data_IF_720823640504
#
_entry.id   IF_720823640504
#
_cell.length_a   1.000
_cell.length_b   1.000
_cell.length_c   1.000
_cell.angle_alpha   90.00
_cell.angle_beta   90.00
_cell.angle_gamma   90.00
#
_symmetry.space_group_name_H-M   'P 1'
#
loop_
_entity.id
_entity.type
_entity.pdbx_description
1 polymer ?
#
# COMPACT_ATOMS: atom_id res chain seq x y z
N UNK A 1 24.83 -32.81 40.69
CA UNK A 1 25.50 -32.50 39.59
C UNK A 1 25.59 -31.29 39.94
N UNK A 2 26.81 -30.06 40.03
CA UNK A 2 26.75 -29.10 39.67
C UNK A 2 26.19 -28.50 38.28
N UNK A 3 25.62 -27.49 38.48
CA UNK A 3 25.08 -26.60 36.86
C UNK A 3 25.84 -26.07 36.63
N UNK A 4 26.83 -26.75 35.07
CA UNK A 4 27.73 -26.26 34.58
C UNK A 4 27.70 -24.90 34.39
N UNK A 5 28.61 -23.76 34.72
CA UNK A 5 28.49 -22.54 34.69
C UNK A 5 27.77 -22.09 33.71
N UNK A 6 28.59 -22.80 32.13
CA UNK A 6 27.96 -22.56 30.83
C UNK A 6 26.65 -22.64 30.69
N UNK A 7 25.72 -23.48 31.24
CA UNK A 7 24.43 -23.56 31.32
C UNK A 7 24.05 -22.29 32.16
N UNK A 8 24.51 -22.00 32.99
CA UNK A 8 24.45 -21.09 33.75
C UNK A 8 23.70 -19.40 32.96
N UNK A 9 25.10 -19.16 32.74
CA UNK A 9 25.59 -18.27 31.59
C UNK A 9 24.77 -18.53 30.67
N UNK A 10 24.50 -19.18 29.44
CA UNK A 10 22.67 -19.52 28.65
C UNK A 10 22.06 -19.16 28.84
N UNK A 11 21.20 -19.43 30.20
CA UNK A 11 20.23 -19.39 30.51
C UNK A 11 20.02 -17.27 31.32
N UNK A 12 21.29 -17.11 31.82
CA UNK A 12 21.10 -15.61 31.64
C UNK A 12 21.21 -14.83 30.51
N UNK A 13 21.41 -14.89 29.66
CA UNK A 13 21.80 -14.55 28.29
C UNK A 13 20.26 -14.90 27.50
N UNK A 14 19.82 -15.77 27.37
CA UNK A 14 18.35 -16.34 27.45
C UNK A 14 17.18 -15.45 27.85
N UNK A 15 17.11 -15.30 28.85
CA UNK A 15 16.42 -14.48 29.84
C UNK A 15 16.71 -13.00 29.72
N UNK A 16 17.71 -12.61 29.75
CA UNK A 16 17.93 -10.84 29.16
C UNK A 16 17.57 -10.90 27.94
N UNK A 17 17.90 -11.48 26.35
CA UNK A 17 17.11 -11.36 25.33
C UNK A 17 15.53 -11.58 25.39
N UNK A 18 15.14 -12.54 26.20
CA UNK A 18 13.53 -12.55 26.24
C UNK A 18 13.25 -10.95 27.20
N UNK A 19 13.69 -10.68 27.96
CA UNK A 19 13.41 -9.30 28.45
C UNK A 19 13.73 -7.93 27.93
N UNK A 20 14.79 -8.05 27.11
CA UNK A 20 15.33 -7.45 26.04
C UNK A 20 14.05 -6.91 24.55
N UNK A 21 13.76 -8.19 24.32
CA UNK A 21 12.81 -8.17 23.27
C UNK A 21 11.26 -7.82 23.77
N UNK A 22 10.83 -7.99 25.06
CA UNK A 22 9.63 -7.68 25.41
C UNK A 22 9.79 -6.08 25.86
N UNK A 23 10.61 -5.78 26.33
CA UNK A 23 11.15 -4.11 26.70
C UNK A 23 10.91 -3.39 25.09
N UNK A 24 11.31 -3.77 24.09
CA UNK A 24 11.84 -3.16 22.98
C UNK A 24 10.63 -3.21 21.71
N UNK A 25 9.52 -4.17 22.34
CA UNK A 25 8.29 -4.57 21.18
C UNK A 25 7.67 -3.53 21.35
N UNK A 26 7.00 -2.76 19.55
CA UNK A 26 6.12 -1.64 19.80
C UNK A 26 4.99 -1.98 20.20
N UNK A 27 4.09 -1.14 20.79
CA UNK A 27 2.64 -1.43 21.26
C UNK A 27 2.32 0.34 20.86
N UNK A 28 2.44 1.27 20.75
CA UNK A 28 1.92 2.70 19.88
C UNK A 28 1.68 2.24 18.33
N UNK A 29 0.47 2.24 17.78
CA UNK A 29 -0.15 2.49 16.83
C UNK A 29 0.56 3.68 16.29
N UNK A 30 0.70 3.79 14.89
CA UNK A 30 1.45 5.07 13.85
C UNK A 30 0.07 5.55 13.49
N UNK A 31 -0.84 4.58 13.10
CA UNK A 31 -2.03 4.89 13.13
C UNK A 31 -3.18 5.95 13.36
N UNK A 32 -2.72 5.83 15.32
CA UNK A 32 -3.69 6.49 16.30
C UNK A 32 -2.83 7.28 16.59
N UNK A 33 -2.01 8.16 16.62
CA UNK A 33 -1.20 9.10 16.80
C UNK A 33 -1.31 10.36 15.40
N UNK A 34 -2.34 9.48 14.08
CA UNK A 34 -2.23 10.65 13.04
C UNK A 34 -4.28 10.58 13.02
N UNK A 35 -4.70 11.57 12.02
CA UNK A 35 -5.80 11.69 11.90
C UNK A 35 -6.11 10.35 11.29
N UNK A 36 -7.76 10.13 11.53
CA UNK A 36 -8.14 8.49 11.08
C UNK A 36 -8.26 8.97 9.39
N UNK A 37 -7.20 7.52 8.87
CA UNK A 37 -8.20 7.70 7.43
C UNK A 37 -9.65 7.59 7.16
N UNK A 38 -10.25 8.27 6.11
CA UNK A 38 -11.40 7.41 4.99
C UNK A 38 -11.34 7.58 3.89
N UNK A 39 -10.85 6.29 3.36
CA UNK A 39 -11.15 5.98 1.78
C UNK A 39 -11.75 6.70 1.40
N UNK A 40 -12.87 6.55 1.54
CA UNK A 40 -14.09 7.44 0.57
C UNK A 40 -14.47 8.30 0.39
N UNK A 41 -14.03 9.15 1.81
CA UNK A 41 -14.17 10.65 1.92
C UNK A 41 -12.66 11.50 1.02
N UNK A 42 -11.53 10.90 1.34
CA UNK A 42 -9.76 11.31 1.26
C UNK A 42 -9.45 10.87 -0.60
N UNK A 43 -10.67 9.82 -1.08
CA UNK A 43 -10.22 9.70 -2.43
C UNK A 43 -11.68 10.45 -3.01
N UNK A 44 -11.52 10.88 -4.27
CA UNK A 44 -12.58 12.27 -5.06
C UNK A 44 -13.33 11.19 -5.75
N UNK A 45 -14.12 11.19 -5.89
CA UNK A 45 -15.42 10.52 -6.99
C UNK A 45 -15.22 11.20 -8.50
N UNK A 46 -14.16 12.47 -8.48
CA UNK A 46 -14.13 12.60 -10.20
C UNK A 46 -12.90 14.04 -9.73
N UNK A 47 -11.90 13.72 -11.05
CA UNK A 47 -10.96 14.53 -11.03
C UNK A 47 -10.47 14.59 -12.36
N UNK A 48 -10.42 15.70 -12.62
CA UNK A 48 -9.85 15.95 -14.26
C UNK A 48 -10.95 15.48 -14.87
N UNK A 49 -10.55 14.54 -16.23
CA UNK A 49 -11.31 14.11 -17.22
C UNK A 49 -12.17 12.65 -16.60
N UNK A 50 -11.90 12.03 -15.24
CA UNK A 50 -12.07 10.99 -14.85
C UNK A 50 -13.46 11.29 -13.82
N UNK A 51 -13.95 10.47 -13.83
CA UNK A 51 -15.29 10.11 -13.00
C UNK A 51 -15.61 9.19 -12.60
N UNK A 52 -16.23 8.79 -11.15
CA UNK A 52 -16.65 7.33 -10.57
C UNK A 52 -17.65 7.21 -11.52
N UNK A 53 -17.97 5.38 -11.99
CA UNK A 53 -18.68 4.72 -12.57
C UNK A 53 -19.28 4.34 -11.10
N UNK A 54 -20.70 5.13 -10.69
CA UNK A 54 -21.86 4.16 -9.52
C UNK A 54 -22.38 3.26 -10.22
N UNK A 55 -22.70 2.61 -11.54
CA UNK A 55 -23.79 1.70 -12.25
C UNK A 55 -22.75 0.37 -12.43
N UNK A 56 -21.71 0.30 -11.17
CA UNK A 56 -21.23 -0.96 -11.46
C UNK A 56 -21.75 -2.35 -10.48
N UNK A 57 -22.03 -3.42 -11.24
CA UNK A 57 -22.43 -4.27 -10.84
C UNK A 57 -21.86 -4.86 -9.85
N UNK A 58 -22.14 -4.56 -8.65
CA UNK A 58 -21.37 -4.99 -7.18
C UNK A 58 -20.83 -6.28 -7.41
N UNK A 59 -19.60 -6.83 -7.30
CA UNK A 59 -19.17 -7.67 -7.65
C UNK A 59 -19.24 -8.84 -6.47
N UNK A 60 -20.09 -9.82 -6.17
CA UNK A 60 -20.16 -10.41 -4.57
C UNK A 60 -19.31 -11.24 -4.37
N UNK A 61 -18.23 -10.68 -3.49
CA UNK A 61 -17.54 -11.76 -2.81
C UNK A 61 -17.83 -12.61 -1.96
N UNK A 62 -16.90 -13.59 -1.98
CA UNK A 62 -17.87 -14.64 -1.30
C UNK A 62 -17.45 -13.78 0.35
N UNK A 63 -18.48 -14.45 1.03
CA UNK A 63 -18.44 -14.38 2.56
C UNK A 63 -17.04 -15.11 3.63
N UNK A 64 -16.38 -15.74 3.10
CA UNK A 64 -14.95 -16.09 3.73
C UNK A 64 -13.99 -15.59 3.06
N UNK A 65 -14.42 -14.65 2.01
CA UNK A 65 -13.06 -14.42 1.43
C UNK A 65 -13.13 -12.49 1.56
N UNK A 66 -14.41 -12.13 1.92
CA UNK A 66 -14.50 -11.35 2.98
C UNK A 66 -14.19 -11.07 3.73
N UNK A 67 -14.66 -11.98 4.92
CA UNK A 67 -13.70 -12.31 6.31
C UNK A 67 -12.71 -12.20 6.80
N UNK A 68 -11.80 -12.86 5.36
CA UNK A 68 -10.13 -12.52 5.19
C UNK A 68 -9.82 -11.39 5.07
N UNK A 69 -10.44 -10.49 4.16
CA UNK A 69 -10.48 -9.39 3.82
C UNK A 69 -10.28 -8.09 5.19
N UNK A 70 -11.21 -8.73 5.84
CA UNK A 70 -12.07 -7.77 6.89
C UNK A 70 -10.75 -7.68 8.10
N UNK A 71 -10.26 -9.41 8.31
CA UNK A 71 -8.94 -9.29 9.70
C UNK A 71 -8.27 -8.83 8.96
N UNK A 72 -7.29 -8.48 8.10
CA UNK A 72 -6.60 -8.00 7.49
C UNK A 72 -6.13 -6.08 7.03
N UNK A 73 -7.43 -6.14 6.71
CA UNK A 73 -7.65 -4.85 6.07
C UNK A 73 -8.41 -4.22 7.52
N UNK A 74 -8.28 -2.46 7.69
CA UNK A 74 -9.28 -1.76 8.45
C UNK A 74 -9.89 -0.94 7.55
N UNK A 75 -9.79 -0.79 5.99
CA UNK A 75 -10.55 -0.56 5.28
C UNK A 75 -9.84 -0.70 3.74
N UNK A 76 -10.91 -0.98 3.24
CA UNK A 76 -10.56 -1.20 1.72
C UNK A 76 -11.65 -0.15 0.98
N UNK A 77 -11.44 0.83 -0.23
CA UNK A 77 -11.97 0.94 -1.27
C UNK A 77 -11.70 0.26 -2.60
N UNK A 78 -13.22 0.04 -3.52
CA UNK A 78 -13.08 -0.26 -4.98
C UNK A 78 -13.98 0.74 -5.71
N UNK A 79 -13.49 0.91 -6.49
CA UNK A 79 -13.68 2.33 -7.64
C UNK A 79 -13.34 1.82 -8.59
N UNK A 80 -14.62 2.43 -9.75
CA UNK A 80 -13.87 2.05 -11.12
C UNK A 80 -14.71 3.35 -11.91
N UNK A 81 -13.67 4.06 -12.63
CA UNK A 81 -13.00 5.61 -13.08
C UNK A 81 -13.42 5.50 -14.49
N UNK A 82 -14.07 6.29 -15.45
CA UNK A 82 -14.52 6.33 -16.36
C UNK A 82 -13.86 7.56 -17.02
N UNK A 83 -13.11 7.60 -17.78
CA UNK A 83 -12.63 8.87 -18.75
C UNK A 83 -13.55 9.53 -19.82
N UNK A 84 -13.49 10.86 -20.25
CA UNK A 84 -14.31 11.29 -21.17
C UNK A 84 -14.73 10.86 -22.14
N UNK A 85 -13.07 9.64 -22.48
CA UNK A 85 -13.28 8.78 -23.83
C UNK A 85 -13.97 7.66 -23.73
N UNK A 86 -14.50 7.17 -22.70
CA UNK A 86 -14.90 6.30 -22.14
C UNK A 86 -13.81 4.76 -21.85
N UNK A 87 -12.52 5.03 -21.82
CA UNK A 87 -11.71 4.43 -20.79
C UNK A 87 -11.84 3.91 -19.69
N UNK A 88 -11.78 2.55 -18.82
CA UNK A 88 -12.03 2.46 -17.45
C UNK A 88 -11.00 2.08 -17.12
N UNK A 89 -10.39 2.43 -15.50
CA UNK A 89 -9.50 2.17 -15.03
C UNK A 89 -10.63 1.74 -13.38
N UNK A 90 -9.69 0.76 -13.13
CA UNK A 90 -10.11 0.17 -11.78
C UNK A 90 -9.14 0.26 -10.82
N UNK A 91 -9.82 1.15 -9.81
CA UNK A 91 -9.09 1.66 -7.87
C UNK A 91 -9.37 0.71 -7.27
N UNK A 92 -8.11 -0.22 -6.83
CA UNK A 92 -8.33 -0.36 -5.25
C UNK A 92 -7.51 -0.02 -4.47
N UNK A 93 -8.13 -0.04 -3.27
CA UNK A 93 -7.04 0.56 -2.16
C UNK A 93 -7.31 -0.34 -0.99
N UNK A 94 -6.05 -0.78 -0.23
CA UNK A 94 -6.18 -1.50 0.71
C UNK A 94 -5.78 -0.81 1.89
N UNK A 95 -6.00 -0.50 3.26
CA UNK A 95 -5.42 -0.05 4.12
C UNK A 95 -5.40 -0.65 5.52
N UNK A 96 -4.41 -0.90 6.48
CA UNK A 96 -4.05 -1.63 7.58
C UNK A 96 -3.70 -0.61 8.56
N UNK A 97 -4.04 -0.53 9.72
CA UNK A 97 -3.86 0.14 11.12
C UNK A 97 -2.38 -0.40 11.47
N UNK A 98 -2.44 -1.73 11.33
CA UNK A 98 -0.71 -2.57 11.70
C UNK A 98 -0.75 -3.23 10.46
N UNK A 99 0.95 -2.75 10.31
CA UNK A 99 1.62 -3.10 9.52
C UNK A 99 2.55 -3.84 10.25
N UNK A 100 2.33 -5.37 10.91
CA UNK A 100 3.56 -5.99 11.32
C UNK A 100 3.21 -7.39 10.91
N UNK A 101 4.41 -8.16 11.02
CA UNK A 101 4.78 -9.20 10.52
C UNK A 101 3.33 -10.31 10.27
N UNK A 102 2.44 -10.35 11.25
CA UNK A 102 1.46 -11.10 11.09
C UNK A 102 0.17 -10.47 10.55
N UNK A 103 0.17 -9.23 9.98
CA UNK A 103 -0.80 -8.24 9.25
C UNK A 103 -0.46 -7.67 8.18
N UNK A 104 0.31 -8.34 6.83
CA UNK A 104 0.84 -7.60 5.89
C UNK A 104 -0.15 -7.80 4.69
N UNK A 105 0.08 -6.38 3.90
CA UNK A 105 -0.94 -5.78 2.57
C UNK A 105 -0.36 -7.36 1.77
N UNK A 106 -1.57 -8.22 1.19
CA UNK A 106 -1.49 -8.71 0.48
C UNK A 106 -0.52 -7.96 -1.07
N UNK A 107 0.18 -8.87 -1.94
CA UNK A 107 0.28 -8.08 -2.87
C UNK A 107 -0.11 -8.89 -4.46
N UNK A 108 -0.87 -8.00 -5.29
CA UNK A 108 -1.23 -9.01 -6.27
C UNK A 108 -0.73 -10.03 -7.16
N UNK A 109 0.82 -9.89 -7.63
CA UNK A 109 1.56 -11.08 -7.98
C UNK A 109 0.73 -12.23 -6.76
N UNK A 110 0.38 -12.19 -5.84
CA UNK A 110 0.36 -13.70 -4.88
C UNK A 110 -1.26 -13.62 -5.25
N UNK A 111 -1.89 -13.02 -5.56
CA UNK A 111 -3.51 -13.25 -5.17
C UNK A 111 -3.82 -13.42 -6.59
N UNK A 112 -3.35 -12.71 -7.44
CA UNK A 112 -3.75 -13.25 -9.46
C UNK A 112 -3.72 -14.33 -9.68
N UNK A 113 -2.57 -15.01 -9.25
CA UNK A 113 -2.67 -16.32 -9.57
C UNK A 113 -3.65 -17.39 -8.79
N UNK A 114 -4.11 -17.38 -7.56
CA UNK A 114 -4.39 -17.74 -6.40
C UNK A 114 -6.33 -17.53 -7.16
N UNK A 115 -6.24 -16.30 -7.52
CA UNK A 115 -7.65 -15.96 -8.35
C UNK A 115 -7.69 -16.88 -10.17
N UNK A 116 -6.70 -17.38 -10.34
CA UNK A 116 -7.09 -18.22 -11.66
C UNK A 116 -6.07 -17.21 -12.78
N UNK A 117 -5.73 -16.10 -12.74
CA UNK A 117 -5.05 -15.08 -13.40
C UNK A 117 -3.84 -15.81 -13.82
N UNK A 118 -2.94 -15.50 -15.30
CA UNK A 118 -1.78 -15.59 -15.37
C UNK A 118 -1.12 -14.87 -15.33
N UNK A 119 -0.02 -14.34 -15.01
CA UNK A 119 1.33 -13.84 -14.93
C UNK A 119 1.92 -14.10 -16.08
N UNK A 120 1.98 -13.34 -16.82
CA UNK A 120 3.06 -13.06 -17.79
C UNK A 120 3.78 -12.20 -17.89
N UNK A 121 4.68 -11.11 -16.73
CA UNK A 121 5.46 -10.36 -16.23
C UNK A 121 5.15 -9.60 -15.39
N UNK A 122 6.40 -9.15 -14.56
CA UNK A 122 6.29 -8.51 -13.24
C UNK A 122 8.00 -7.78 -13.55
N UNK A 123 7.38 -6.24 -13.63
CA UNK A 123 8.30 -5.39 -13.59
C UNK A 123 8.42 -4.72 -12.48
N UNK A 124 9.58 -4.08 -12.01
CA UNK A 124 9.93 -2.78 -11.10
C UNK A 124 10.02 -1.56 -12.35
N UNK A 125 9.01 -0.33 -11.74
CA UNK A 125 9.19 1.36 -13.04
C UNK A 125 9.21 2.45 -11.94
N UNK A 126 9.64 3.34 -12.39
CA UNK A 126 9.58 4.69 -11.77
C UNK A 126 7.76 4.55 -11.98
N UNK A 127 7.23 5.41 -11.35
CA UNK A 127 6.20 5.77 -11.71
C UNK A 127 5.84 7.61 -10.84
N UNK A 128 5.93 8.37 -11.49
CA UNK A 128 5.93 10.21 -11.41
C UNK A 128 4.72 10.24 -10.20
N UNK A 129 4.51 10.86 -9.39
CA UNK A 129 3.52 11.30 -8.51
C UNK A 129 4.13 12.33 -7.29
N UNK A 130 3.27 13.24 -8.03
CA UNK A 130 3.88 15.25 -7.44
C UNK A 130 5.27 15.63 -7.58
N UNK A 131 5.84 15.05 -8.95
CA UNK A 131 6.96 15.71 -9.86
C UNK A 131 8.26 14.62 -8.69
N UNK A 132 7.65 13.54 -8.04
CA UNK A 132 8.89 12.62 -7.70
C UNK A 132 8.60 11.10 -7.83
N UNK A 133 9.49 10.82 -8.68
CA UNK A 133 9.25 8.86 -8.86
C UNK A 133 9.42 8.46 -7.58
N UNK A 134 8.12 7.47 -7.23
CA UNK A 134 8.28 6.51 -6.37
C UNK A 134 8.42 4.78 -7.47
N UNK A 135 9.14 4.07 -6.82
CA UNK A 135 9.13 2.72 -7.47
C UNK A 135 7.29 1.92 -7.21
N UNK A 136 6.70 1.75 -8.41
CA UNK A 136 5.54 0.69 -8.50
C UNK A 136 6.62 -0.59 -9.25
N UNK A 137 5.03 -1.47 -8.72
CA UNK A 137 5.13 -2.50 -9.73
C UNK A 137 4.32 -2.83 -10.97
N UNK A 138 4.57 -3.22 -12.02
CA UNK A 138 3.76 -3.31 -12.92
C UNK A 138 3.74 -4.61 -13.29
N UNK A 139 2.71 -5.62 -13.85
CA UNK A 139 2.23 -7.06 -13.95
C UNK A 139 1.37 -6.85 -14.82
N UNK A 140 1.25 -7.88 -16.35
CA UNK A 140 0.84 -8.64 -17.25
C UNK A 140 0.17 -9.31 -17.12
N UNK A 141 -1.07 -9.29 -16.37
CA UNK A 141 -1.75 -10.65 -16.25
C UNK A 141 -3.39 -10.73 -17.30
N UNK A 142 -3.78 -11.70 -17.44
CA UNK A 142 -4.81 -12.38 -18.66
C UNK A 142 -5.05 -13.69 -17.62
N UNK A 143 -6.83 -13.44 -17.63
CA UNK A 143 -7.65 -15.15 -17.60
C UNK A 143 -8.73 -14.77 -18.51
N UNK A 144 -8.47 -15.85 -19.16
CA UNK A 144 -8.90 -16.44 -21.01
C UNK A 144 -8.84 -15.17 -21.39
N UNK A 145 -10.36 -14.33 -21.85
CA UNK A 145 -9.88 -13.05 -22.78
C UNK A 145 -9.90 -12.18 -22.30
N UNK A 146 -9.98 -11.60 -20.92
CA UNK A 146 -9.46 -10.55 -20.37
C UNK A 146 -7.82 -10.70 -19.94
N UNK A 147 -7.33 -9.16 -20.55
CA UNK A 147 -6.09 -9.17 -20.48
C UNK A 147 -6.48 -7.96 -19.64
N UNK A 148 -5.80 -7.92 -18.60
CA UNK A 148 -5.48 -6.92 -17.46
C UNK A 148 -4.27 -6.98 -16.44
N UNK A 149 -3.77 -5.54 -17.49
CA UNK A 149 -2.56 -4.89 -16.83
C UNK A 149 -2.90 -4.06 -15.91
N UNK A 150 -1.88 -4.06 -14.51
CA UNK A 150 -1.90 -3.73 -13.70
C UNK A 150 -0.70 -2.91 -13.00
N UNK A 151 -1.13 -1.74 -12.88
CA UNK A 151 0.19 -1.39 -11.55
C UNK A 151 -0.21 -0.74 -10.66
N UNK A 152 0.92 -1.23 -9.04
CA UNK A 152 0.56 -1.09 -7.69
C UNK A 152 1.69 -0.96 -6.98
N UNK A 153 1.66 0.17 -5.99
CA UNK A 153 2.69 0.40 -5.08
C UNK A 153 2.40 0.29 -3.45
N UNK A 154 3.19 0.26 -2.76
CA UNK A 154 2.62 -0.01 -1.25
C UNK A 154 3.86 1.18 -0.45
N UNK A 155 3.00 1.48 0.51
CA UNK A 155 2.96 2.83 1.05
C UNK A 155 2.87 2.06 2.88
N UNK A 156 3.94 2.47 3.58
CA UNK A 156 4.14 1.84 5.13
C UNK A 156 5.21 3.13 5.52
N UNK A 157 3.63 3.38 6.50
CA UNK A 157 4.14 4.64 7.45
C UNK A 157 4.01 5.72 6.06
N UNK A 158 5.28 6.62 5.91
CA UNK A 158 6.00 7.57 4.95
C UNK A 158 6.83 7.17 3.95
N UNK A 159 6.70 5.64 3.44
CA UNK A 159 7.61 5.15 2.64
C UNK A 159 6.98 4.38 1.84
N UNK A 160 7.93 4.03 0.52
CA UNK A 160 7.60 3.13 -0.58
C UNK A 160 8.72 2.18 -0.35
N UNK A 161 7.29 0.81 -0.05
CA UNK A 161 8.50 -0.40 0.50
C UNK A 161 7.77 -1.36 -1.02
N UNK A 162 9.32 -1.90 -1.74
CA UNK A 162 9.23 -2.58 -2.93
C UNK A 162 9.79 -4.11 -3.14
N UNK A 163 10.95 -3.76 -2.00
CA UNK A 163 11.42 -5.54 -1.31
C UNK A 163 10.91 -6.04 -0.31
N UNK A 164 11.12 -7.16 0.16
CA UNK A 164 10.60 -7.80 1.53
C UNK A 164 11.74 -7.34 2.48
N UNK A 165 12.95 -7.16 2.01
CA UNK A 165 14.05 -6.65 3.02
C UNK A 165 14.00 -5.02 3.14
N UNK A 166 13.52 -3.91 2.49
CA UNK A 166 13.26 -2.33 2.46
C UNK A 166 11.80 -2.56 3.44
N UNK A 167 10.92 -3.24 2.98
CA UNK A 167 9.47 -3.20 4.12
C UNK A 167 10.38 -3.72 5.71
N UNK A 168 11.05 -4.83 5.73
CA UNK A 168 11.48 -5.19 6.68
C UNK A 168 12.59 -4.46 7.93
N UNK A 169 13.42 -3.69 6.98
CA UNK A 169 14.04 -2.06 7.19
C UNK A 169 13.04 -1.14 7.74
N UNK A 170 12.07 -0.84 7.43
CA UNK A 170 11.35 -0.06 7.53
C UNK A 170 10.38 0.10 9.16
N UNK A 171 9.81 -1.47 8.97
CA UNK A 171 9.37 -1.95 9.90
C UNK A 171 10.35 -2.05 11.35
N UNK A 172 11.38 -2.00 11.35
CA UNK A 172 12.51 -2.67 12.11
C UNK A 172 12.81 -0.97 12.75
N UNK A 173 12.88 -0.09 11.90
CA UNK A 173 13.14 1.49 11.75
C UNK A 173 11.88 2.17 12.63
N UNK A 174 10.89 1.69 12.74
CA UNK A 174 9.53 2.27 13.38
C UNK A 174 9.71 1.30 15.09
N UNK A 175 10.07 -0.24 14.48
CA UNK A 175 9.64 -1.04 15.88
C UNK A 175 11.03 -0.59 16.88
N UNK A 176 12.14 0.28 16.30
CA UNK A 176 12.94 0.37 17.45
C UNK A 176 12.52 1.84 18.06
N UNK A 177 11.68 2.51 17.21
CA UNK A 177 10.89 3.63 18.04
C UNK A 177 9.71 3.62 18.78
N UNK A 178 9.07 2.35 19.14
CA UNK A 178 8.05 1.67 19.79
C UNK A 178 6.86 1.25 18.89
N UNK A 179 6.91 2.01 17.55
CA UNK A 179 5.99 2.31 17.26
C UNK A 179 5.61 1.28 16.03
N UNK A 180 4.44 0.59 15.74
CA UNK A 180 3.76 0.19 14.50
C UNK A 180 3.57 0.96 13.55
N UNK A 181 3.73 0.73 12.22
CA UNK A 181 3.54 1.25 11.40
C UNK A 181 2.20 1.17 10.52
N UNK A 182 1.49 1.53 10.11
CA UNK A 182 0.45 1.56 9.24
C UNK A 182 0.70 1.45 7.53
N UNK A 183 0.04 0.78 7.24
CA UNK A 183 0.20 0.83 5.44
C UNK A 183 -0.77 0.68 4.70
N UNK A 184 -0.87 1.38 3.79
CA UNK A 184 -2.18 1.29 1.82
C UNK A 184 -1.02 0.62 0.87
N UNK A 185 -2.29 -0.14 0.45
CA UNK A 185 -1.75 -0.70 -1.09
C UNK A 185 -2.60 -0.39 -2.12
N UNK A 186 -2.15 0.29 -3.15
CA UNK A 186 -3.16 1.51 -4.08
C UNK A 186 -2.73 0.19 -5.31
N UNK A 187 -3.71 -0.31 -5.96
CA UNK A 187 -3.91 -0.78 -6.92
C UNK A 187 -4.54 -0.26 -8.46
N UNK A 188 -3.70 0.07 -9.57
CA UNK A 188 -5.18 0.88 -10.20
C UNK A 188 -4.81 -0.91 -11.73
N UNK A 189 -5.53 -0.97 -12.25
CA UNK A 189 -5.79 -1.94 -13.39
C UNK A 189 -6.83 -1.34 -14.16
N UNK A 190 -6.29 -1.98 -15.67
CA UNK A 190 -7.38 -1.60 -16.62
C UNK A 190 -7.88 -2.88 -17.96
N UNK A 191 -9.10 -3.33 -17.87
CA UNK A 191 -9.04 -4.48 -19.26
C UNK A 191 -8.66 -3.81 -20.59
N UNK A 192 -7.09 -4.06 -20.71
CA UNK A 192 -6.61 -3.60 -22.29
C UNK A 192 -5.38 -4.69 -22.89
N UNK A 193 -5.29 -5.23 -23.75
CA UNK A 193 -4.58 -6.16 -24.90
C UNK A 193 -3.08 -5.40 -25.58
N UNK A 194 -3.61 -3.33 -24.86
CA UNK A 194 -2.13 -3.28 -25.62
C UNK A 194 -1.43 -3.05 -23.90
N UNK A 195 -0.93 -3.69 -23.62
CA UNK A 195 -0.19 -3.73 -22.35
C UNK A 195 0.52 -2.43 -22.09
N UNK A 196 0.99 -1.91 -23.17
CA UNK A 196 2.17 -0.60 -23.13
C UNK A 196 1.66 1.11 -22.53
N UNK A 197 0.29 0.90 -23.28
CA UNK A 197 -1.32 1.66 -23.19
C UNK A 197 -1.68 1.65 -22.39
N UNK A 198 -2.50 0.78 -21.64
CA UNK A 198 -2.90 0.88 -20.17
C UNK A 198 -1.95 1.09 -19.31
N UNK A 199 -0.66 0.95 -18.84
CA UNK A 199 0.35 1.44 -18.31
C UNK A 199 0.90 2.21 -18.26
N UNK A 200 0.73 3.16 -19.32
CA UNK A 200 0.87 4.82 -19.65
C UNK A 200 -0.61 5.67 -18.88
N UNK A 201 -1.83 5.31 -19.42
CA UNK A 201 -2.84 5.64 -18.97
C UNK A 201 -2.92 5.32 -17.42
N UNK A 202 -3.08 4.25 -16.52
CA UNK A 202 -2.31 3.87 -15.51
C UNK A 202 -1.57 4.81 -14.58
N UNK A 203 -0.43 4.77 -15.25
CA UNK A 203 0.30 5.98 -14.78
C UNK A 203 -0.24 7.74 -14.60
N UNK A 204 -0.77 8.02 -15.82
CA UNK A 204 -1.77 9.90 -15.91
C UNK A 204 -2.85 9.70 -15.06
N UNK A 205 -3.31 8.44 -14.77
CA UNK A 205 -4.87 8.19 -13.88
C UNK A 205 -4.25 8.31 -12.32
N UNK A 206 -2.97 7.58 -11.70
CA UNK A 206 -2.39 7.64 -11.10
C UNK A 206 -2.22 9.01 -10.23
N UNK A 207 -1.43 9.74 -11.38
CA UNK A 207 -0.42 11.12 -11.17
C UNK A 207 -1.77 12.09 -10.33
N UNK A 208 -2.86 11.96 -11.92
CA UNK A 208 -3.69 13.30 -11.65
C UNK A 208 -4.66 12.88 -10.63
N UNK A 209 -4.83 11.45 -9.73
CA UNK A 209 -5.75 10.81 -8.74
C UNK A 209 -4.70 11.65 -7.21
N UNK A 210 -3.57 11.36 -7.19
CA UNK A 210 -2.44 11.42 -5.84
C UNK A 210 -2.83 13.01 -6.21
N UNK A 211 -3.14 14.02 -7.13
CA UNK A 211 -3.00 15.56 -7.03
C UNK A 211 -4.38 16.25 -6.61
N UNK A 212 -5.57 14.74 -6.99
CA UNK A 212 -6.46 15.47 -6.44
C UNK A 212 -6.63 14.89 -5.03
N UNK A 213 -6.47 14.39 -4.33
CA UNK A 213 -6.45 14.19 -2.94
C UNK A 213 -6.09 15.48 -2.49
N UNK A 214 -6.63 15.72 -1.39
CA UNK A 214 -6.06 16.85 -0.38
C UNK A 214 -4.87 16.92 0.25
N UNK A 215 -4.19 18.20 0.14
CA UNK A 215 -2.68 18.16 0.26
C UNK A 215 -2.13 17.18 1.79
N UNK A 216 -2.93 17.43 2.83
CA UNK A 216 -2.40 16.86 4.07
C UNK A 216 -2.59 15.14 4.06
N UNK A 217 -3.15 14.54 2.69
CA UNK A 217 -3.50 13.13 2.44
C UNK A 217 -2.26 12.40 1.85
N UNK A 218 -2.00 13.80 0.79
CA UNK A 218 -1.13 12.86 -0.14
C UNK A 218 -0.04 11.82 0.01
N UNK A 219 0.77 12.39 1.15
CA UNK A 219 1.94 11.67 1.50
C UNK A 219 1.40 10.20 1.54
N UNK A 220 -0.17 9.89 2.10
CA UNK A 220 -0.44 8.90 3.20
C UNK A 220 -0.76 7.57 1.56
N UNK A 221 -0.95 8.32 0.36
CA UNK A 221 -0.94 7.42 -0.83
C UNK A 221 0.11 7.35 -1.73
N UNK A 222 1.31 8.21 -1.48
CA UNK A 222 2.50 8.39 -2.63
C UNK A 222 3.59 7.98 -1.67
N UNK A 223 3.54 7.57 -0.39
CA UNK A 223 4.75 7.94 -0.07
C UNK A 223 5.75 8.76 0.14
N UNK A 224 5.34 10.22 -0.64
CA UNK A 224 6.25 11.11 -0.78
C UNK A 224 5.56 12.27 0.15
N UNK A 225 6.52 12.69 1.18
CA UNK A 225 5.78 13.85 2.50
C UNK A 225 5.76 15.12 1.84
N UNK A 226 5.30 15.53 1.86
CA UNK A 226 5.17 17.10 1.16
C UNK A 226 6.49 18.23 1.44
N UNK A 227 7.15 18.46 0.74
CA UNK A 227 8.36 19.29 0.87
C UNK A 227 7.71 19.79 2.31
N UNK A 228 9.25 20.56 2.62
CA UNK A 228 8.68 21.36 3.99
C UNK A 228 8.60 22.52 3.22
N UNK A 229 7.81 23.41 3.89
CA UNK A 229 7.10 24.73 3.44
C UNK A 229 8.28 25.30 3.71
N UNK A 230 9.10 25.58 2.61
CA UNK A 230 10.14 27.14 2.74
C UNK A 230 9.26 28.37 3.60
N UNK A 231 9.45 28.16 4.74
CA UNK A 231 9.65 29.41 5.29
C UNK A 231 9.83 30.51 4.40
N UNK A 232 8.74 31.44 3.53
CA UNK A 232 8.78 32.65 3.05
C UNK A 232 9.35 33.64 4.38
N UNK A 233 10.79 33.74 5.07
CA UNK A 233 10.75 35.12 5.84
C UNK A 233 10.90 35.90 4.64
N UNK A 234 9.42 36.32 5.21
CA UNK A 234 9.03 37.92 5.24
C UNK A 234 10.29 38.90 5.77
N UNK A 235 11.34 39.07 5.03
CA UNK A 235 12.37 40.67 5.87
C UNK A 235 11.14 41.83 5.86
N UNK A 236 11.81 43.10 7.10
CA UNK A 236 10.42 44.19 7.26
C UNK A 236 11.35 44.78 6.47
#
# INVERSE_FOLDING_TARGET
MPFPFKNLLLMVLMMASAALAAAIRPTASLADERPPIDLAAMVPGQFGPWREQLNVAVQIVDPEQQATIDAIYTQTLARTYVHANGYRVMLSIAYGKNQSDNLQLHKPEVCYPAQGFKLEKLERVPLNLLDRPITATRMETYLGQRHEPVTYWTVVGDHITTTGIDKKLTEMRYGLRGRVPDGMLVRVSSIDRDTPNAHRIQAEFSAALVAAIAPEHRARFSGVGAAPALLHTTAP
#
